data_IF_286355772835
#
_entry.id   IF_286355772835
#
_cell.length_a   1.000
_cell.length_b   1.000
_cell.length_c   1.000
_cell.angle_alpha   90.00
_cell.angle_beta   90.00
_cell.angle_gamma   90.00
#
_symmetry.space_group_name_H-M   'P 1'
#
loop_
_entity.id
_entity.type
_entity.pdbx_description
1 polymer ?
#
# COMPACT_ATOMS: atom_id res chain seq x y z
N UNK A 1 -9.17 -0.82 1.87
CA UNK A 1 -8.99 -0.07 3.82
C UNK A 1 -9.54 -1.32 4.89
N UNK A 2 -8.83 -0.87 5.96
CA UNK A 2 -9.40 -2.02 6.81
C UNK A 2 -10.41 -1.32 7.56
N UNK A 3 -11.38 -2.11 8.08
CA UNK A 3 -12.66 -1.51 8.57
C UNK A 3 -12.71 -1.14 9.74
N UNK A 4 -11.55 -2.10 10.42
CA UNK A 4 -11.50 -1.46 11.96
C UNK A 4 -10.50 0.08 12.26
N UNK A 5 -11.44 0.93 13.21
CA UNK A 5 -10.90 2.10 13.26
C UNK A 5 -10.60 2.72 14.85
N UNK A 6 -9.61 3.32 15.17
CA UNK A 6 -9.37 3.83 16.88
C UNK A 6 -9.29 5.25 16.38
N UNK A 7 -10.22 5.82 17.30
CA UNK A 7 -10.80 7.29 16.97
C UNK A 7 -9.48 8.22 17.68
N UNK A 8 -9.06 9.36 17.52
CA UNK A 8 -7.70 9.50 18.03
C UNK A 8 -8.33 10.74 19.31
N UNK A 9 -9.93 11.17 18.93
CA UNK A 9 -10.79 11.58 20.67
C UNK A 9 -10.73 10.48 21.69
N UNK A 10 -10.63 9.29 21.41
CA UNK A 10 -10.58 8.74 22.53
C UNK A 10 -9.42 8.74 23.09
N UNK A 11 -8.18 8.65 22.54
CA UNK A 11 -6.82 9.46 22.99
C UNK A 11 -6.69 10.37 23.18
N UNK A 12 -7.14 11.13 23.40
CA UNK A 12 -7.16 12.49 24.17
C UNK A 12 -6.68 12.64 25.57
N UNK A 13 -7.22 11.61 26.22
CA UNK A 13 -6.80 11.90 27.93
C UNK A 13 -5.44 11.42 28.26
N UNK A 14 -4.82 9.84 27.38
CA UNK A 14 -4.01 9.42 27.62
C UNK A 14 -2.68 10.46 26.57
N UNK A 15 -2.85 11.33 26.04
CA UNK A 15 -2.22 12.31 25.47
C UNK A 15 -2.02 13.26 25.63
N UNK A 16 -3.04 13.63 26.17
CA UNK A 16 -3.08 15.51 27.26
C UNK A 16 -3.28 16.18 25.42
N UNK A 17 -3.71 15.40 24.69
CA UNK A 17 -4.63 16.07 23.64
C UNK A 17 -5.59 17.25 24.04
N UNK A 18 -5.84 18.06 23.60
CA UNK A 18 -7.44 19.05 23.01
C UNK A 18 -8.25 18.55 21.80
N UNK A 19 -9.53 18.88 21.79
CA UNK A 19 -10.48 18.50 20.41
C UNK A 19 -9.77 19.59 19.23
N UNK A 20 -9.26 20.80 19.80
CA UNK A 20 -8.79 21.90 18.58
C UNK A 20 -7.18 21.15 17.98
N UNK A 21 -6.73 20.50 18.97
CA UNK A 21 -5.38 19.85 18.43
C UNK A 21 -5.57 18.42 17.73
N UNK A 22 -6.84 17.49 17.79
CA UNK A 22 -6.74 16.47 16.93
C UNK A 22 -7.48 16.94 15.33
N UNK A 23 -8.41 18.03 15.80
CA UNK A 23 -9.03 18.38 14.38
C UNK A 23 -8.00 19.61 13.68
N UNK A 24 -7.07 19.87 14.31
CA UNK A 24 -6.30 21.45 13.27
C UNK A 24 -4.90 21.21 13.10
N UNK A 25 -4.22 19.77 14.08
CA UNK A 25 -2.84 19.80 14.07
C UNK A 25 -2.36 18.45 13.62
N UNK A 26 -3.37 17.31 14.14
CA UNK A 26 -3.12 16.05 13.46
C UNK A 26 -3.85 16.28 12.35
N UNK A 27 -4.92 16.33 11.98
CA UNK A 27 -6.03 16.39 10.97
C UNK A 27 -6.71 15.63 10.77
N UNK A 28 -6.09 14.33 11.37
CA UNK A 28 -7.23 13.00 11.53
C UNK A 28 -7.61 12.62 12.79
N UNK A 29 -8.65 12.42 12.15
CA UNK A 29 -10.09 12.01 13.90
C UNK A 29 -9.84 10.55 13.99
N UNK A 30 -9.78 9.79 13.54
CA UNK A 30 -9.04 8.45 12.94
C UNK A 30 -8.14 7.67 12.58
N UNK A 31 -8.04 6.53 13.35
CA UNK A 31 -6.52 5.74 11.79
C UNK A 31 -7.13 4.37 12.34
N UNK A 32 -6.81 3.98 10.63
CA UNK A 32 -7.63 2.08 10.35
C UNK A 32 -6.51 1.37 11.43
N UNK A 33 -6.88 0.15 11.23
CA UNK A 33 -6.04 -0.43 11.96
C UNK A 33 -6.52 -2.24 11.23
N UNK A 34 -5.82 -2.95 10.75
CA UNK A 34 -5.47 -4.10 10.45
C UNK A 34 -6.10 -5.16 11.17
N UNK A 35 -6.87 -6.10 11.10
CA UNK A 35 -7.29 -7.24 11.88
C UNK A 35 -6.04 -8.52 12.29
N UNK A 36 -5.91 -8.53 14.02
CA UNK A 36 -4.52 -9.34 14.30
C UNK A 36 -3.80 -10.38 13.17
N UNK A 37 -4.49 -11.43 12.74
CA UNK A 37 -3.87 -12.02 11.54
C UNK A 37 -3.56 -11.78 10.26
N UNK A 38 -4.27 -10.53 9.83
CA UNK A 38 -4.24 -9.69 8.16
C UNK A 38 -2.48 -9.40 8.19
N UNK A 39 -2.25 -9.76 7.05
CA UNK A 39 -0.62 -9.27 6.93
C UNK A 39 -1.16 -7.98 5.65
N UNK A 40 0.53 -7.52 5.61
CA UNK A 40 0.45 -6.60 4.20
C UNK A 40 -0.05 -7.38 2.85
N UNK A 41 0.31 -8.22 2.55
CA UNK A 41 -0.23 -9.05 1.08
C UNK A 41 -1.95 -9.27 1.51
N UNK A 42 -2.54 -9.13 2.45
CA UNK A 42 -3.77 -9.71 2.59
C UNK A 42 -4.79 -8.06 2.04
N UNK A 43 -3.80 -6.76 2.63
CA UNK A 43 -4.36 -5.81 2.75
C UNK A 43 -4.11 -5.30 0.97
N UNK A 44 -3.18 -5.79 0.47
CA UNK A 44 -2.72 -5.96 -1.25
C UNK A 44 -3.71 -6.52 -1.71
N UNK A 45 -4.48 -7.63 -1.34
CA UNK A 45 -5.46 -8.32 -1.83
C UNK A 45 -7.11 -7.95 -2.21
N UNK A 46 -6.98 -7.19 -0.87
CA UNK A 46 -8.15 -5.80 -0.47
C UNK A 46 -8.35 -4.98 -1.52
N UNK A 47 -7.00 -4.62 -2.18
CA UNK A 47 -6.75 -3.44 -3.13
C UNK A 47 -6.82 -4.00 -4.14
N UNK A 48 -6.91 -5.37 -4.61
CA UNK A 48 -7.17 -5.72 -5.81
C UNK A 48 -8.50 -6.32 -6.21
N UNK A 49 -8.81 -6.35 -4.88
CA UNK A 49 -10.50 -6.77 -5.53
C UNK A 49 -11.41 -5.29 -5.67
N UNK A 50 -11.28 -4.08 -4.87
CA UNK A 50 -11.76 -3.06 -4.97
C UNK A 50 -10.99 -2.75 -6.55
N UNK A 51 -10.16 -2.69 -6.96
CA UNK A 51 -9.70 -2.59 -8.54
C UNK A 51 -10.52 -3.44 -9.46
N UNK A 52 -10.74 -5.00 -9.29
CA UNK A 52 -11.59 -5.44 -10.51
C UNK A 52 -13.36 -4.93 -10.37
N UNK A 53 -13.42 -4.72 -8.90
CA UNK A 53 -14.94 -3.84 -9.14
C UNK A 53 -15.50 -2.86 -10.05
N UNK A 54 -14.25 -2.11 -9.99
CA UNK A 54 -13.93 -0.74 -11.04
C UNK A 54 -13.73 -0.82 -12.42
N UNK A 55 -12.78 -2.11 -12.80
CA UNK A 55 -12.21 -2.00 -13.93
C UNK A 55 -12.21 -3.37 -14.20
N UNK A 56 -12.01 -3.91 -15.65
CA UNK A 56 -12.31 -5.32 -16.04
C UNK A 56 -10.94 -5.61 -16.44
N UNK A 57 -10.16 -6.17 -15.51
CA UNK A 57 -8.58 -6.29 -15.25
C UNK A 57 -8.74 -8.19 -14.43
N UNK A 58 -8.15 -8.84 -15.29
CA UNK A 58 -7.75 -10.28 -14.62
C UNK A 58 -6.99 -10.35 -14.27
N UNK A 59 -6.32 -11.74 -13.74
CA UNK A 59 -5.02 -12.12 -13.64
C UNK A 59 -4.12 -12.52 -14.61
N UNK A 60 -4.60 -13.14 -15.34
CA UNK A 60 -4.17 -13.53 -16.60
C UNK A 60 -3.60 -12.09 -17.58
N UNK A 61 -3.99 -10.96 -17.23
CA UNK A 61 -3.81 -9.76 -18.13
C UNK A 61 -2.77 -9.23 -17.30
N UNK A 62 -1.94 -9.80 -16.05
CA UNK A 62 -0.89 -9.18 -15.32
C UNK A 62 0.48 -9.72 -15.69
N UNK A 63 1.18 -8.42 -16.45
CA UNK A 63 2.76 -8.61 -16.62
C UNK A 63 3.52 -8.62 -15.51
N UNK A 64 3.46 -7.80 -14.98
CA UNK A 64 4.10 -7.16 -13.53
C UNK A 64 4.00 -7.02 -12.44
N UNK A 65 4.01 -7.30 -11.00
CA UNK A 65 3.32 -6.89 -9.82
C UNK A 65 4.58 -6.01 -9.05
N UNK A 66 5.04 -5.17 -8.21
CA UNK A 66 5.53 -4.34 -7.39
C UNK A 66 4.82 -3.74 -5.93
N UNK A 67 5.21 -4.18 -5.13
CA UNK A 67 4.63 -4.24 -4.06
C UNK A 67 5.97 -3.23 -3.05
N UNK A 68 5.47 -1.91 -2.79
CA UNK A 68 6.06 -1.05 -2.45
C UNK A 68 5.52 -0.72 -0.71
N UNK A 69 6.87 -1.40 0.25
CA UNK A 69 6.44 -1.93 1.64
C UNK A 69 8.00 -1.71 2.75
N UNK A 70 7.83 -1.42 3.90
CA UNK A 70 8.49 -1.30 5.07
C UNK A 70 7.94 -2.35 6.06
N UNK A 71 7.23 -2.78 5.77
CA UNK A 71 7.01 -3.27 7.17
C UNK A 71 5.95 -4.74 5.74
N UNK A 72 6.98 -5.92 5.43
CA UNK A 72 6.42 -7.01 4.52
C UNK A 72 5.70 -7.99 5.74
N UNK A 73 5.40 -8.86 4.43
CA UNK A 73 4.58 -9.81 5.62
C UNK A 73 5.85 -11.11 6.63
N UNK A 74 5.34 -11.53 7.41
CA UNK A 74 6.02 -12.46 7.98
C UNK A 74 7.70 -11.46 9.04
N UNK A 75 8.85 -12.02 8.78
CA UNK A 75 10.02 -11.72 8.55
C UNK A 75 10.49 -10.76 7.13
N UNK A 76 9.92 -10.85 6.46
CA UNK A 76 10.18 -10.27 4.60
C UNK A 76 11.02 -11.27 3.85
N UNK A 77 10.88 -12.79 4.27
CA UNK A 77 10.78 -14.00 3.05
C UNK A 77 9.97 -14.96 4.01
N UNK A 78 9.45 -15.29 2.14
CA UNK A 78 9.51 -14.96 1.31
C UNK A 78 9.17 -13.12 1.17
N UNK A 79 9.53 -12.94 0.24
CA UNK A 79 9.09 -11.52 -0.20
C UNK A 79 7.37 -10.87 -0.32
N UNK A 80 7.06 -10.16 0.22
CA UNK A 80 5.28 -9.76 -0.30
C UNK A 80 4.83 -10.07 -1.10
N UNK A 81 5.36 -9.35 -2.49
CA UNK A 81 5.12 -9.78 -3.88
C UNK A 81 4.69 -11.34 -4.62
N UNK A 82 5.77 -12.09 -3.72
CA UNK A 82 5.96 -13.31 -4.10
C UNK A 82 4.52 -14.06 -3.41
N UNK A 83 4.49 -13.57 -2.03
CA UNK A 83 2.91 -14.15 -1.81
C UNK A 83 1.91 -13.46 -2.17
N UNK A 84 1.64 -12.29 -2.78
CA UNK A 84 0.46 -11.70 -3.11
C UNK A 84 0.98 -12.52 -4.48
N UNK A 85 1.47 -12.83 -5.11
CA UNK A 85 1.33 -13.64 -6.87
C UNK A 85 0.93 -14.74 -6.67
N UNK A 86 0.85 -15.70 -5.53
CA UNK A 86 -0.06 -16.65 -4.77
C UNK A 86 -1.04 -16.70 -4.65
N UNK A 87 -1.45 -15.56 -4.05
CA UNK A 87 -2.87 -15.03 -3.26
C UNK A 87 -3.88 -14.50 -4.54
N UNK A 88 -3.14 -13.92 -5.92
CA UNK A 88 -4.24 -13.24 -6.75
C UNK A 88 -3.94 -14.57 -8.05
N UNK A 89 -3.49 -15.44 -8.00
CA UNK A 89 -3.22 -16.46 -8.82
C UNK A 89 -2.74 -16.11 -10.46
N UNK A 90 -1.77 -15.09 -10.08
CA UNK A 90 -0.78 -14.96 -11.40
C UNK A 90 -0.25 -15.78 -12.13
N UNK A 91 -0.09 -15.53 -13.12
CA UNK A 91 0.29 -16.54 -14.27
C UNK A 91 2.12 -16.18 -13.89
N UNK A 92 2.71 -17.77 -14.40
CA UNK A 92 3.97 -17.87 -13.54
C UNK A 92 5.07 -17.17 -14.71
N UNK A 93 4.82 -16.38 -15.60
CA UNK A 93 5.38 -15.38 -16.24
C UNK A 93 5.02 -14.06 -15.59
N UNK A 94 4.55 -13.88 -14.97
CA UNK A 94 4.07 -12.67 -14.20
C UNK A 94 5.67 -11.88 -13.12
N UNK A 95 6.45 -11.05 -13.54
CA UNK A 95 7.65 -10.63 -12.59
C UNK A 95 7.06 -9.96 -11.46
N UNK A 96 7.48 -10.22 -10.72
CA UNK A 96 7.36 -10.24 -8.87
C UNK A 96 8.44 -9.47 -8.32
N UNK A 97 8.34 -8.21 -7.57
CA UNK A 97 9.89 -8.01 -6.43
C UNK A 97 8.80 -7.03 -5.69
N UNK A 98 9.76 -7.08 -4.34
CA UNK A 98 9.39 -5.51 -3.25
C UNK A 98 10.27 -4.47 -3.55
N UNK A 99 9.90 -3.31 -3.07
CA UNK A 99 10.79 -2.01 -2.91
C UNK A 99 10.38 -1.71 -1.70
N UNK A 100 11.31 -1.50 -1.30
CA UNK A 100 11.44 -0.73 0.86
C UNK A 100 11.82 0.52 0.51
N UNK A 101 11.16 1.38 0.75
CA UNK A 101 10.67 2.53 0.60
C UNK A 101 9.20 2.94 1.56
N UNK A 102 9.09 3.85 1.89
CA UNK A 102 8.10 4.85 2.91
C UNK A 102 7.53 5.78 2.25
N UNK A 103 7.47 6.97 2.65
CA UNK A 103 6.75 7.91 2.07
C UNK A 103 7.19 8.46 0.61
N UNK A 104 8.11 8.69 -0.04
CA UNK A 104 8.49 8.67 -1.38
C UNK A 104 8.39 7.31 -2.16
N UNK A 105 7.67 6.29 -1.89
CA UNK A 105 7.80 5.18 -2.43
C UNK A 105 6.69 5.27 -3.80
N UNK A 106 6.03 5.65 -3.75
CA UNK A 106 4.93 5.99 -4.52
C UNK A 106 5.29 6.64 -5.66
N UNK A 107 6.26 7.40 -6.06
CA UNK A 107 6.80 8.36 -6.38
C UNK A 107 7.96 7.57 -7.40
N UNK A 108 8.81 6.74 -6.82
CA UNK A 108 9.74 5.77 -6.91
C UNK A 108 9.34 4.45 -7.43
N UNK A 109 8.44 3.80 -7.17
CA UNK A 109 7.69 3.19 -7.46
C UNK A 109 7.14 2.92 -8.90
N UNK A 110 6.12 4.35 -8.88
CA UNK A 110 5.86 4.87 -10.55
C UNK A 110 7.15 4.79 -11.58
N UNK A 111 8.04 5.41 -11.21
CA UNK A 111 9.03 5.45 -12.26
C UNK A 111 9.75 4.08 -12.29
N UNK A 112 9.98 3.24 -11.77
CA UNK A 112 10.80 2.30 -11.67
C UNK A 112 9.71 0.89 -12.46
N UNK A 113 8.56 1.01 -11.84
CA UNK A 113 7.52 0.03 -12.75
C UNK A 113 7.21 0.55 -14.26
N UNK A 114 7.22 1.68 -14.50
CA UNK A 114 6.78 2.50 -15.35
C UNK A 114 8.02 1.81 -16.79
N UNK A 115 9.33 2.31 -15.95
CA UNK A 115 10.67 2.11 -16.56
C UNK A 115 10.77 0.14 -17.25
N UNK A 116 10.72 -0.50 -15.83
CA UNK A 116 10.74 -1.91 -16.16
C UNK A 116 9.81 -2.49 -16.93
N UNK A 117 8.18 -2.28 -17.24
CA UNK A 117 7.68 -2.51 -18.18
C UNK A 117 7.54 -1.93 -19.60
N UNK A 118 8.35 -0.99 -20.12
CA UNK A 118 9.09 -0.39 -21.00
C UNK A 118 9.75 -1.02 -21.61
N UNK A 119 10.87 -1.64 -20.93
CA UNK A 119 11.84 -2.46 -21.08
C UNK A 119 12.09 -4.14 -21.39
N UNK A 120 10.60 -4.42 -20.92
CA UNK A 120 10.36 -5.81 -20.95
C UNK A 120 8.89 -5.96 -21.74
N UNK A 121 8.70 -4.97 -22.66
CA UNK A 121 7.47 -4.61 -23.38
C UNK A 121 6.39 -4.92 -22.73
N UNK A 122 6.41 -4.86 -21.30
CA UNK A 122 4.54 -5.22 -20.56
C UNK A 122 3.87 -4.37 -21.24
N UNK A 123 2.94 -5.00 -20.81
CA UNK A 123 1.38 -4.39 -21.31
C UNK A 123 0.63 -3.75 -20.07
N UNK A 124 0.53 -4.74 -18.74
CA UNK A 124 -0.15 -4.43 -17.95
C UNK A 124 0.73 -4.86 -16.28
N UNK A 125 0.73 -3.67 -15.46
CA UNK A 125 1.30 -3.75 -14.23
C UNK A 125 0.94 -3.22 -13.06
N UNK A 126 1.00 -3.61 -11.74
CA UNK A 126 0.46 -3.30 -10.71
C UNK A 126 1.21 -2.98 -9.97
N UNK A 127 1.39 -1.63 -9.32
CA UNK A 127 2.07 -1.18 -8.43
C UNK A 127 1.23 -0.93 -7.01
N UNK A 128 1.20 -1.71 -6.16
CA UNK A 128 1.09 -1.80 -4.50
C UNK A 128 1.79 -1.01 -3.86
N UNK A 129 1.10 -0.26 -2.89
CA UNK A 129 1.58 0.64 -1.95
C UNK A 129 1.06 0.05 -0.87
N UNK A 130 1.37 -0.12 0.59
CA UNK A 130 1.23 -1.13 1.57
C UNK A 130 1.73 -1.03 2.84
N UNK A 131 1.50 -0.53 3.40
CA UNK A 131 2.41 -0.37 4.90
C UNK A 131 1.52 -0.41 6.21
N UNK A 132 1.05 -1.64 6.81
CA UNK A 132 0.44 -1.87 8.11
C UNK A 132 1.30 -1.39 9.43
N UNK A 133 1.25 -0.14 9.57
CA UNK A 133 2.18 0.65 10.58
C UNK A 133 1.45 0.05 12.11
N UNK A 134 0.66 -0.77 12.06
CA UNK A 134 0.05 -1.35 13.35
C UNK A 134 1.24 -2.44 13.82
N UNK A 135 1.93 -2.88 12.76
CA UNK A 135 2.45 -4.23 13.34
C UNK A 135 4.11 -3.73 14.26
N UNK A 136 4.10 -2.41 14.01
CA UNK A 136 5.69 -1.66 14.26
C UNK A 136 5.73 -0.23 15.31
N UNK A 137 4.37 0.27 14.94
CA UNK A 137 4.20 1.94 16.17
C UNK A 137 4.58 1.27 17.53
N UNK A 138 4.61 2.40 18.16
CA UNK A 138 4.39 2.25 19.77
C UNK A 138 3.04 2.82 19.83
N UNK A 139 2.44 2.28 20.31
CA UNK A 139 0.65 2.95 20.65
C UNK A 139 0.79 3.64 21.64
N UNK A 140 2.47 3.97 22.82
CA UNK A 140 2.36 4.40 23.52
C UNK A 140 2.99 6.39 23.22
N UNK A 141 3.54 5.86 22.20
CA UNK A 141 3.93 6.93 21.35
C UNK A 141 2.90 7.91 20.59
N UNK A 142 2.64 8.97 21.27
CA UNK A 142 1.71 10.20 20.54
C UNK A 142 1.65 10.05 18.86
N UNK A 143 2.96 10.15 18.41
CA UNK A 143 3.43 10.86 16.90
C UNK A 143 2.74 9.82 16.45
N UNK A 144 3.43 8.34 16.18
CA UNK A 144 3.32 7.39 15.40
C UNK A 144 1.88 7.02 16.42
N UNK A 145 1.17 6.91 16.98
CA UNK A 145 -0.09 6.20 17.61
C UNK A 145 -1.20 7.07 16.86
N UNK A 146 -1.20 8.67 16.63
CA UNK A 146 -2.05 9.52 15.95
C UNK A 146 -2.13 9.81 14.69
N UNK A 147 -1.05 9.12 13.98
CA UNK A 147 -0.27 9.60 12.38
C UNK A 147 -0.74 8.41 11.49
N UNK A 148 -0.56 7.14 12.61
CA UNK A 148 0.02 5.74 11.52
C UNK A 148 -1.10 5.13 11.49
N UNK A 149 -2.06 4.86 10.52
CA UNK A 149 -2.84 3.97 9.83
C UNK A 149 -2.14 2.53 9.23
N UNK A 150 -3.21 1.43 9.12
CA UNK A 150 -3.01 0.65 7.72
C UNK A 150 -3.81 0.60 7.15
N UNK A 151 -3.08 0.26 5.66
CA UNK A 151 -3.86 0.40 4.65
C UNK A 151 -3.25 -0.05 3.57
N UNK A 152 -3.42 -0.14 2.20
CA UNK A 152 -3.04 -0.68 0.96
C UNK A 152 -3.85 0.27 -0.22
N UNK A 153 -2.78 0.27 -0.88
CA UNK A 153 -3.54 0.84 -2.65
C UNK A 153 -3.03 0.53 -3.51
N UNK A 154 -3.46 -0.44 -4.72
CA UNK A 154 -3.13 -0.52 -6.07
C UNK A 154 -3.20 0.30 -7.38
N UNK A 155 -2.31 0.53 -8.23
CA UNK A 155 -2.11 1.41 -9.29
C UNK A 155 -1.88 0.66 -10.70
N UNK A 156 -2.97 0.58 -11.47
CA UNK A 156 -3.24 -0.28 -12.80
C UNK A 156 -2.13 0.04 -13.48
N UNK A 157 -1.25 -0.12 -14.50
CA UNK A 157 -0.79 0.66 -15.12
C UNK A 157 -1.19 0.09 -17.28
N UNK A 158 -1.26 0.27 -17.29
CA UNK A 158 -1.86 -0.33 -18.93
C UNK A 158 -1.51 0.54 -19.82
N UNK A 159 -2.15 -0.12 -21.22
CA UNK A 159 -2.28 1.03 -22.59
C UNK A 159 -3.02 2.12 -22.93
N UNK A 160 -4.01 1.94 -21.95
CA UNK A 160 -5.52 2.64 -22.04
C UNK A 160 -5.49 3.58 -20.21
N UNK A 161 -4.29 4.49 -20.77
CA UNK A 161 -4.47 5.14 -19.55
C UNK A 161 -5.45 6.37 -18.95
N UNK A 162 -5.95 6.69 -18.02
CA UNK A 162 -7.00 7.53 -17.31
C UNK A 162 -5.86 8.72 -16.96
N UNK A 163 -4.43 8.23 -16.60
CA UNK A 163 -3.46 9.64 -16.74
C UNK A 163 -2.19 9.14 -17.22
N UNK A 164 -1.84 10.09 -17.86
CA UNK A 164 -0.40 9.84 -18.45
C UNK A 164 0.62 10.24 -17.25
N UNK A 165 1.63 9.36 -17.39
CA UNK A 165 2.98 9.83 -16.24
C UNK A 165 3.57 10.25 -17.35
N UNK A 166 4.04 11.81 -17.70
CA UNK A 166 5.50 12.44 -17.84
C UNK A 166 6.62 11.72 -17.53
N UNK A 167 7.62 13.03 -17.08
CA UNK A 167 8.82 12.82 -16.90
C UNK A 167 9.15 13.05 -15.36
N UNK A 168 9.75 11.80 -15.00
CA UNK A 168 9.51 12.26 -12.72
C UNK A 168 10.63 12.89 -12.57
N UNK A 169 10.64 13.88 -11.79
CA UNK A 169 11.44 15.03 -11.06
C UNK A 169 11.79 14.37 -9.58
N UNK A 170 12.84 14.14 -9.52
CA UNK A 170 13.27 13.85 -7.96
C UNK A 170 13.93 14.92 -7.40
N UNK A 171 13.70 15.61 -6.16
CA UNK A 171 14.13 16.92 -5.57
C UNK A 171 14.81 16.35 -4.08
#
# INVERSE_FOLDING_TARGET
MPEARTSNFDRMNKFGMTESFVKHKIGFTEVTIKAPEQETSDLCVKAWEDLQENHPVTPDDIDCVIVCTQNPDGKGLPHTSAILHEKLSLPLSCAVFDISLGCSGYVYGLSVIKSFMEENEFKCGLLFTADPYSKVKNNDDKKTATLFGDGATVTLLDDKPVFECGKFVFG
#
